data_IF_940850664804
#
_entry.id   IF_940850664804
#
_cell.length_a   1.000
_cell.length_b   1.000
_cell.length_c   1.000
_cell.angle_alpha   90.00
_cell.angle_beta   90.00
_cell.angle_gamma   90.00
#
_symmetry.space_group_name_H-M   'P 1'
#
loop_
_entity.id
_entity.type
_entity.pdbx_description
1 polymer ?
#
# COMPACT_ATOMS: atom_id res chain seq x y z
N UNK A 1 -3.83 -4.03 13.89
CA UNK A 1 -4.12 -3.39 12.60
C UNK A 1 -2.44 -3.07 11.76
N UNK A 2 -2.25 -3.07 10.63
CA UNK A 2 -1.20 -3.12 9.58
C UNK A 2 -1.67 -2.03 8.13
N UNK A 3 -1.21 -0.82 8.15
CA UNK A 3 -1.67 -0.09 7.07
C UNK A 3 -0.38 0.20 6.38
N UNK A 4 -0.03 -0.04 5.02
CA UNK A 4 0.41 0.38 3.78
C UNK A 4 0.55 1.64 2.80
N UNK A 5 0.88 2.19 3.19
CA UNK A 5 0.87 3.64 2.03
C UNK A 5 1.79 3.08 0.88
N UNK A 6 0.76 3.29 -0.29
CA UNK A 6 1.27 3.25 -1.82
C UNK A 6 1.10 4.43 -2.72
N UNK A 7 1.49 4.65 -3.99
CA UNK A 7 1.49 5.21 -4.83
C UNK A 7 2.84 5.57 -5.52
N UNK A 8 2.83 6.13 -6.53
CA UNK A 8 4.10 6.26 -7.60
C UNK A 8 5.45 6.83 -6.41
N UNK A 9 6.16 6.89 -7.42
CA UNK A 9 7.49 7.31 -7.02
C UNK A 9 7.52 9.03 -6.34
N UNK A 10 8.28 9.57 -5.66
CA UNK A 10 8.34 11.41 -5.41
C UNK A 10 6.83 11.87 -5.25
N UNK A 11 5.83 10.95 -4.52
CA UNK A 11 4.30 11.57 -4.34
C UNK A 11 4.42 12.10 -2.66
N UNK A 12 5.27 11.88 -1.86
CA UNK A 12 5.72 12.34 -0.60
C UNK A 12 4.75 11.45 0.84
N UNK A 13 4.80 9.97 -0.04
CA UNK A 13 5.23 8.66 0.55
C UNK A 13 5.40 8.98 1.83
N UNK A 14 7.26 8.44 2.10
CA UNK A 14 8.16 8.43 3.30
C UNK A 14 7.70 10.19 3.81
N UNK A 15 7.26 11.41 3.57
CA UNK A 15 7.17 12.45 3.90
C UNK A 15 6.25 12.27 4.74
N UNK A 16 4.76 11.75 4.55
CA UNK A 16 3.73 11.83 5.47
C UNK A 16 4.06 10.77 6.57
N UNK A 17 4.83 9.54 5.89
CA UNK A 17 5.01 8.51 7.04
C UNK A 17 6.12 8.90 8.26
N UNK A 18 7.01 9.95 7.71
CA UNK A 18 8.00 10.38 8.73
C UNK A 18 6.99 11.41 9.83
N UNK A 19 5.79 12.03 8.84
CA UNK A 19 5.20 12.92 10.05
C UNK A 19 4.39 12.43 10.64
N UNK A 20 3.70 10.95 10.43
CA UNK A 20 2.87 10.23 11.32
C UNK A 20 2.85 9.52 12.41
N UNK A 21 4.36 9.41 11.69
CA UNK A 21 5.41 7.92 13.11
C UNK A 21 6.35 9.02 14.03
N UNK A 22 6.63 9.99 13.45
CA UNK A 22 7.34 10.75 14.20
C UNK A 22 8.58 9.92 14.29
N UNK A 23 9.42 9.61 13.03
CA UNK A 23 10.11 8.19 13.23
C UNK A 23 10.66 9.13 11.51
N UNK A 24 11.77 9.28 11.51
CA UNK A 24 13.09 9.49 10.16
C UNK A 24 13.02 8.87 9.31
N UNK A 25 12.37 8.74 8.39
CA UNK A 25 12.31 7.51 6.87
C UNK A 25 13.58 7.77 6.34
N UNK A 26 14.28 7.66 5.29
CA UNK A 26 15.00 7.67 4.54
C UNK A 26 14.37 8.82 3.39
N UNK A 27 14.59 9.54 3.00
CA UNK A 27 14.13 10.36 2.18
C UNK A 27 14.62 10.86 0.97
N UNK A 28 14.44 10.89 -0.17
CA UNK A 28 15.47 10.75 -1.03
C UNK A 28 14.85 11.56 -2.81
N UNK A 29 15.21 12.49 -3.10
CA UNK A 29 14.80 12.31 -4.51
C UNK A 29 15.08 12.04 -5.94
N UNK A 30 15.52 10.14 -5.56
CA UNK A 30 15.90 9.36 -6.42
C UNK A 30 14.95 8.46 -6.58
N UNK A 31 14.70 7.48 -8.01
CA UNK A 31 13.35 6.62 -8.15
C UNK A 31 13.89 5.95 -7.28
N UNK A 32 12.95 4.69 -6.15
CA UNK A 32 13.82 3.76 -5.92
C UNK A 32 14.34 3.79 -4.04
N UNK A 33 14.33 5.34 -3.49
CA UNK A 33 15.25 5.48 -2.22
C UNK A 33 14.66 4.51 -1.44
N UNK A 34 13.66 3.66 -0.95
CA UNK A 34 13.05 2.93 -0.16
C UNK A 34 12.75 1.47 -0.85
N UNK A 35 14.03 0.55 -0.32
CA UNK A 35 14.36 -0.98 -0.75
C UNK A 35 13.84 -1.50 0.29
N UNK A 36 13.75 -1.43 1.27
CA UNK A 36 13.18 -1.85 2.59
C UNK A 36 12.08 -1.07 2.78
N UNK A 37 10.98 -1.49 3.38
CA UNK A 37 9.91 -0.48 4.07
C UNK A 37 10.18 -0.37 5.62
N UNK A 38 10.12 0.87 5.26
CA UNK A 38 10.26 1.51 6.42
C UNK A 38 9.02 1.42 7.42
N UNK A 39 9.45 0.79 8.84
CA UNK A 39 7.48 0.47 9.41
C UNK A 39 7.85 1.35 10.46
N UNK A 40 6.71 1.82 11.28
CA UNK A 40 6.83 2.50 11.84
C UNK A 40 5.34 2.47 12.93
N UNK A 41 5.45 3.35 14.08
CA UNK A 41 3.67 3.22 15.32
C UNK A 41 3.02 4.44 14.54
N UNK A 42 2.20 4.23 13.96
CA UNK A 42 1.25 5.76 13.99
C UNK A 42 -0.16 5.57 15.24
N UNK A 43 -0.54 6.65 15.99
CA UNK A 43 -1.61 6.69 16.37
C UNK A 43 -3.20 7.64 15.63
N UNK A 44 -4.32 6.75 15.58
CA UNK A 44 -5.17 7.13 15.59
C UNK A 44 -6.48 7.32 16.71
N UNK A 45 -6.82 8.55 16.81
CA UNK A 45 -7.76 9.34 17.72
C UNK A 45 -9.37 8.47 17.90
N UNK A 46 -9.63 8.47 18.61
CA UNK A 46 -11.11 8.27 18.83
C UNK A 46 -11.76 8.72 20.04
N UNK A 47 -12.98 8.33 20.38
CA UNK A 47 -13.66 8.48 21.48
C UNK A 47 -13.19 7.32 22.56
N UNK A 48 -13.09 8.21 23.88
CA UNK A 48 -12.73 6.58 24.59
C UNK A 48 -14.44 6.45 25.22
N UNK A 49 -14.47 5.30 25.67
CA UNK A 49 -15.20 4.70 26.18
C UNK A 49 -15.78 5.12 27.58
N UNK A 50 -14.71 5.37 28.21
CA UNK A 50 -14.93 6.31 29.72
C UNK A 50 -15.05 7.32 29.82
N UNK A 51 -15.95 8.08 28.54
CA UNK A 51 -16.57 9.72 28.54
C UNK A 51 -17.81 9.32 28.07
N UNK A 52 -18.09 8.27 27.83
CA UNK A 52 -19.73 7.66 27.54
C UNK A 52 -20.08 7.20 28.94
N UNK A 53 -19.53 6.24 29.91
CA UNK A 53 -20.04 5.81 30.61
C UNK A 53 -19.40 6.65 32.49
N UNK A 54 -18.89 7.67 31.68
CA UNK A 54 -18.78 9.07 33.11
C UNK A 54 -17.83 7.96 33.85
N UNK A 55 -16.63 7.15 33.42
CA UNK A 55 -15.62 6.48 34.09
C UNK A 55 -14.49 6.74 34.37
N UNK A 56 -13.64 7.23 35.31
CA UNK A 56 -12.48 7.66 35.29
C UNK A 56 -11.26 6.18 35.38
N UNK A 57 -10.29 6.43 34.01
CA UNK A 57 -10.04 4.72 34.39
C UNK A 57 -8.35 5.64 33.89
N UNK A 58 -7.14 5.14 34.43
CA UNK A 58 -5.75 4.80 34.28
C UNK A 58 -5.30 4.32 32.91
N UNK A 59 -5.25 4.49 31.77
CA UNK A 59 -4.92 4.05 30.68
C UNK A 59 -3.85 4.52 29.70
N UNK A 60 -2.62 4.82 29.80
CA UNK A 60 -1.75 5.66 29.17
C UNK A 60 -1.77 6.04 28.06
N UNK A 61 -2.73 5.29 26.91
CA UNK A 61 -3.16 5.83 25.69
C UNK A 61 -4.79 6.18 25.75
N UNK A 62 -4.97 6.47 27.11
CA UNK A 62 -6.23 7.62 26.80
C UNK A 62 -5.73 8.94 27.32
N UNK A 63 -6.08 9.94 26.82
CA UNK A 63 -5.97 11.28 27.76
C UNK A 63 -6.85 12.28 27.38
N UNK A 64 -7.53 12.78 28.50
CA UNK A 64 -8.60 13.50 28.66
C UNK A 64 -9.88 12.81 27.91
N UNK A 65 -10.13 11.63 27.73
CA UNK A 65 -11.12 11.00 26.97
C UNK A 65 -10.88 11.11 25.61
N UNK A 66 -9.91 11.05 25.28
CA UNK A 66 -9.80 10.55 23.78
C UNK A 66 -8.38 9.35 23.73
N UNK A 67 -9.08 8.21 23.19
CA UNK A 67 -8.16 7.04 22.51
C UNK A 67 -6.92 7.16 21.89
N UNK A 68 -6.25 7.07 22.25
CA UNK A 68 -5.31 6.26 21.10
C UNK A 68 -4.90 4.87 20.42
N UNK A 69 -5.40 4.66 19.43
CA UNK A 69 -4.95 3.30 19.14
C UNK A 69 -3.67 3.23 18.21
N UNK A 70 -2.67 2.20 18.92
CA UNK A 70 -1.58 2.31 17.56
C UNK A 70 -1.98 1.54 16.68
N UNK A 71 -1.51 1.91 15.65
CA UNK A 71 -1.29 0.90 14.27
C UNK A 71 -0.06 1.25 13.93
N UNK A 72 -0.01 -0.10 12.79
CA UNK A 72 1.60 0.18 12.56
C UNK A 72 1.51 0.39 11.22
N UNK A 73 2.46 0.91 11.05
CA UNK A 73 2.01 2.20 9.24
C UNK A 73 3.70 1.06 8.31
N UNK A 74 3.56 1.19 7.40
CA UNK A 74 4.52 0.74 6.25
C UNK A 74 4.49 1.76 5.14
N UNK A 75 5.90 2.06 5.12
CA UNK A 75 6.15 2.80 3.94
C UNK A 75 6.64 1.98 2.84
N UNK A 76 6.07 1.41 1.75
CA UNK A 76 6.14 0.70 1.14
C UNK A 76 6.91 1.50 -0.32
N UNK A 77 8.09 0.91 -0.86
CA UNK A 77 8.37 1.51 -2.21
C UNK A 77 7.48 2.12 -2.83
N UNK A 78 7.63 2.99 -3.55
CA UNK A 78 6.83 3.96 -5.18
C UNK A 78 6.76 2.78 -6.10
N UNK A 79 5.75 2.75 -6.64
CA UNK A 79 5.30 1.81 -7.80
C UNK A 79 5.88 2.76 -8.91
N UNK A 80 6.15 2.11 -10.29
CA UNK A 80 6.40 2.16 -11.34
C UNK A 80 5.88 1.76 -12.33
N UNK A 81 5.18 2.13 -13.86
CA UNK A 81 4.67 1.24 -14.28
C UNK A 81 5.37 0.53 -15.08
N UNK A 82 5.03 -0.87 -15.33
CA UNK A 82 4.84 -1.94 -15.10
C UNK A 82 5.66 -3.13 -14.55
N UNK A 83 5.69 -2.51 -13.01
CA UNK A 83 5.92 -3.13 -11.40
C UNK A 83 5.98 -4.71 -11.47
N UNK A 84 4.45 -5.21 -12.11
CA UNK A 84 3.59 -6.57 -12.19
C UNK A 84 4.56 -7.05 -12.97
N UNK A 85 5.32 -6.59 -13.86
CA UNK A 85 6.30 -7.11 -15.07
C UNK A 85 7.92 -7.53 -14.15
N UNK A 86 7.94 -7.23 -13.23
CA UNK A 86 8.99 -7.17 -12.71
C UNK A 86 9.92 -5.90 -12.81
N UNK A 87 9.70 -4.76 -13.19
CA UNK A 87 10.08 -3.28 -13.46
C UNK A 87 10.36 -2.90 -12.00
N UNK A 88 11.29 -1.84 -11.94
CA UNK A 88 11.75 -1.76 -10.57
C UNK A 88 11.93 -2.07 -9.15
N UNK A 89 11.37 -2.01 -8.49
CA UNK A 89 11.05 -3.32 -7.25
C UNK A 89 10.43 -4.44 -7.38
N UNK A 90 9.55 -4.20 -8.76
CA UNK A 90 8.95 -5.46 -9.32
C UNK A 90 7.65 -6.11 -8.33
N UNK A 91 7.62 -7.20 -8.19
CA UNK A 91 6.64 -8.09 -7.37
C UNK A 91 7.07 -7.67 -5.62
N UNK A 92 7.96 -7.24 -5.39
CA UNK A 92 8.33 -7.25 -3.72
C UNK A 92 7.15 -6.02 -3.55
N UNK A 93 7.13 -5.02 -4.27
CA UNK A 93 6.79 -3.88 -3.75
C UNK A 93 4.68 -4.46 -3.29
N UNK A 94 4.19 -5.13 -4.08
CA UNK A 94 2.72 -5.71 -4.29
C UNK A 94 3.06 -6.62 -3.27
N UNK A 95 3.79 -7.64 -2.88
CA UNK A 95 4.00 -8.58 -1.94
C UNK A 95 4.19 -7.95 -0.62
N UNK A 96 4.92 -6.53 -0.51
CA UNK A 96 5.15 -5.73 0.60
C UNK A 96 3.19 -5.27 0.75
N UNK A 97 2.78 -4.49 -0.01
CA UNK A 97 1.10 -4.23 -0.35
C UNK A 97 0.18 -5.10 0.20
N UNK A 98 0.12 -6.38 -0.43
CA UNK A 98 -0.66 -7.50 0.49
C UNK A 98 -1.10 -8.21 2.01
N UNK A 99 0.76 -7.58 2.72
CA UNK A 99 0.47 -7.98 3.99
C UNK A 99 -0.07 -6.98 5.12
N UNK A 100 -0.57 -5.49 4.05
CA UNK A 100 -1.40 -4.88 4.61
C UNK A 100 -2.87 -4.94 4.73
N UNK A 101 -3.55 -4.53 6.11
CA UNK A 101 -5.14 -4.82 6.10
C UNK A 101 -5.86 -3.70 5.42
N UNK A 102 -5.00 -2.71 5.20
CA UNK A 102 -5.54 -1.62 4.39
C UNK A 102 -4.32 -0.61 4.14
N UNK A 103 -4.83 -0.48 2.24
CA UNK A 103 -3.76 0.85 1.86
C UNK A 103 -3.99 2.21 1.76
N UNK A 104 -3.10 3.10 2.09
CA UNK A 104 -3.69 4.23 1.77
C UNK A 104 -2.90 4.80 0.50
N UNK A 105 -3.62 4.90 -0.66
CA UNK A 105 -3.18 5.73 -1.95
C UNK A 105 -3.14 7.29 -1.66
N UNK A 106 -1.34 7.67 -1.60
CA UNK A 106 -0.72 8.99 -1.62
C UNK A 106 -0.84 8.97 -3.07
N UNK A 107 -1.13 10.27 -3.48
CA UNK A 107 -1.05 11.01 -5.11
C UNK A 107 -0.58 12.21 -4.76
N UNK A 108 -0.21 13.21 -6.70
CA UNK A 108 0.24 14.42 -5.89
C UNK A 108 -0.71 14.99 -6.97
N UNK A 109 -1.65 15.42 -5.76
CA UNK A 109 -2.35 16.71 -6.18
C UNK A 109 -2.12 18.02 -6.95
N UNK A 110 -1.19 18.32 -7.09
CA UNK A 110 -1.21 19.57 -7.66
C UNK A 110 -0.13 19.44 -9.41
N UNK A 111 -0.50 17.80 -9.42
CA UNK A 111 0.28 17.20 -10.59
C UNK A 111 1.41 17.69 -11.38
N UNK A 112 2.47 17.98 -10.17
CA UNK A 112 4.05 18.37 -10.18
C UNK A 112 4.96 17.33 -10.75
N UNK A 113 4.28 15.87 -10.65
CA UNK A 113 5.26 15.39 -10.92
C UNK A 113 4.63 14.24 -11.77
N UNK A 114 5.51 13.58 -13.05
CA UNK A 114 4.67 13.01 -13.64
C UNK A 114 4.74 11.28 -13.54
N UNK A 115 4.16 10.26 -14.49
CA UNK A 115 3.78 8.68 -14.23
C UNK A 115 4.79 8.41 -14.06
N UNK A 116 6.64 8.32 -14.21
CA UNK A 116 7.84 8.39 -13.83
C UNK A 116 8.27 8.88 -12.25
N UNK A 117 7.42 9.52 -11.82
CA UNK A 117 7.70 10.37 -10.47
C UNK A 117 8.83 11.60 -11.09
N UNK A 118 8.97 12.12 -11.90
CA UNK A 118 10.01 12.68 -12.05
C UNK A 118 9.11 14.16 -11.97
N UNK A 119 9.74 15.52 -11.53
CA UNK A 119 9.38 16.67 -11.26
C UNK A 119 8.95 17.18 -12.83
N UNK A 120 7.77 17.85 -13.01
CA UNK A 120 7.10 18.40 -13.80
C UNK A 120 6.55 19.90 -13.53
N UNK A 121 6.23 20.84 -14.30
CA UNK A 121 5.44 21.96 -13.83
C UNK A 121 3.88 21.57 -13.12
N UNK A 122 3.68 22.49 -12.35
CA UNK A 122 2.65 22.05 -11.59
C UNK A 122 1.37 22.41 -12.42
N UNK A 123 0.49 21.22 -12.34
CA UNK A 123 -0.44 21.01 -13.07
C UNK A 123 -0.22 20.36 -15.07
N UNK A 124 0.55 20.13 -14.92
CA UNK A 124 1.42 19.03 -16.01
C UNK A 124 0.45 17.58 -16.40
N UNK A 125 0.43 17.01 -14.81
CA UNK A 125 0.00 15.86 -14.83
C UNK A 125 -1.32 15.71 -14.40
N UNK A 126 -1.88 14.38 -14.77
CA UNK A 126 -3.39 14.65 -14.12
C UNK A 126 -3.06 13.29 -13.01
N UNK A 127 -3.50 13.97 -11.81
CA UNK A 127 -3.44 13.33 -10.80
C UNK A 127 -4.47 11.79 -11.02
N UNK A 128 -5.67 11.87 -11.63
CA UNK A 128 -6.17 10.97 -12.01
C UNK A 128 -5.64 9.58 -12.34
N UNK A 129 -4.54 9.97 -13.26
CA UNK A 129 -3.78 9.18 -13.77
C UNK A 129 -2.91 7.96 -13.23
N UNK A 130 -2.46 8.52 -12.20
CA UNK A 130 -2.28 8.04 -10.34
C UNK A 130 -2.51 6.92 -10.36
N UNK A 131 -4.28 7.00 -9.94
CA UNK A 131 -5.32 6.35 -9.02
C UNK A 131 -5.35 5.09 -10.69
N UNK A 132 -5.56 5.04 -11.44
CA UNK A 132 -5.90 4.49 -12.50
C UNK A 132 -4.71 3.57 -12.79
N UNK A 133 -3.41 4.26 -12.94
CA UNK A 133 -2.13 3.48 -13.23
C UNK A 133 -2.02 2.44 -11.99
N UNK A 134 -2.14 2.71 -10.43
CA UNK A 134 -1.95 1.73 -9.64
C UNK A 134 -3.40 0.73 -9.43
N UNK A 135 -4.51 0.69 -9.80
CA UNK A 135 -5.32 -0.13 -10.02
C UNK A 135 -5.42 -1.22 -10.77
N UNK A 136 -4.51 -0.48 -12.29
CA UNK A 136 -4.16 -1.57 -13.21
C UNK A 136 -2.79 -2.29 -12.94
N UNK A 137 -1.74 -1.94 -12.18
CA UNK A 137 -0.90 -2.47 -11.63
C UNK A 137 -1.31 -3.55 -10.59
N UNK A 138 -2.23 -3.44 -9.94
CA UNK A 138 -2.46 -4.12 -8.91
C UNK A 138 -3.72 -5.35 -9.50
N UNK A 139 -4.65 -5.22 -10.84
CA UNK A 139 -5.24 -6.14 -11.57
C UNK A 139 -4.42 -6.93 -12.19
N UNK A 140 -3.15 -6.49 -13.09
CA UNK A 140 -2.14 -6.98 -13.72
C UNK A 140 -1.69 -8.46 -12.72
N UNK A 141 -1.17 -7.73 -11.60
CA UNK A 141 -0.50 -8.99 -10.59
C UNK A 141 -1.42 -9.70 -10.49
N UNK A 142 -2.61 -9.37 -9.91
CA UNK A 142 -3.62 -10.47 -9.28
C UNK A 142 -4.11 -11.25 -10.54
N UNK A 143 -3.71 -10.75 -11.98
CA UNK A 143 -4.43 -11.83 -13.13
C UNK A 143 -2.99 -12.91 -13.47
N UNK A 144 -1.71 -12.14 -12.75
CA UNK A 144 -0.61 -13.25 -13.10
C UNK A 144 -0.29 -14.17 -12.11
N UNK A 145 -0.73 -13.62 -10.93
CA UNK A 145 -1.23 -14.70 -9.69
C UNK A 145 -2.37 -15.52 -9.92
N UNK A 146 -3.37 -15.48 -10.31
CA UNK A 146 -4.55 -16.24 -10.83
C UNK A 146 -4.34 -17.22 -11.64
N UNK A 147 -3.65 -17.00 -12.96
CA UNK A 147 -2.75 -17.45 -14.18
C UNK A 147 -2.02 -18.34 -13.64
N UNK A 148 -0.96 -18.37 -12.78
CA UNK A 148 -0.35 -19.05 -12.61
C UNK A 148 -0.63 -20.04 -12.02
N UNK A 149 -1.27 -19.96 -10.84
CA UNK A 149 -2.27 -21.13 -9.76
C UNK A 149 -3.50 -21.43 -10.58
N UNK A 150 -3.75 -21.13 -12.01
CA UNK A 150 -4.20 -21.88 -12.63
C UNK A 150 -4.25 -22.80 -13.27
N UNK A 151 -3.23 -22.24 -13.87
CA UNK A 151 -1.87 -23.44 -15.22
C UNK A 151 -1.59 -25.00 -13.76
N UNK A 152 -1.22 -24.67 -12.63
CA UNK A 152 -0.81 -25.07 -11.48
C UNK A 152 -1.88 -26.50 -11.36
N UNK A 153 -3.01 -25.99 -10.82
CA UNK A 153 -4.38 -26.60 -10.47
C UNK A 153 -4.68 -27.06 -11.81
N UNK A 154 -5.04 -26.69 -13.04
CA UNK A 154 -5.31 -27.43 -14.04
C UNK A 154 -4.47 -28.79 -14.59
N UNK A 155 -3.24 -28.74 -14.40
CA UNK A 155 -2.14 -29.91 -14.71
C UNK A 155 -2.55 -31.00 -13.49
N UNK A 156 -2.95 -30.50 -12.43
CA UNK A 156 -2.83 -31.35 -11.22
C UNK A 156 -4.19 -32.18 -11.49
N UNK A 157 -5.75 -31.81 -11.71
CA UNK A 157 -6.72 -32.20 -12.44
C UNK A 157 -6.31 -33.03 -13.56
N UNK A 158 -5.87 -32.45 -14.23
CA UNK A 158 -5.61 -33.65 -15.50
C UNK A 158 -4.75 -34.38 -14.98
N UNK A 159 -3.53 -34.95 -14.35
CA UNK A 159 -3.26 -35.93 -13.50
C UNK A 159 -3.97 -36.89 -12.87
N UNK A 160 -4.83 -36.58 -12.38
CA UNK A 160 -5.77 -37.10 -11.57
C UNK A 160 -7.25 -37.78 -11.62
N UNK A 161 -7.83 -37.06 -12.69
CA UNK A 161 -9.25 -37.83 -13.42
C UNK A 161 -9.25 -36.62 -14.93
N UNK A 162 -9.42 -37.23 -16.25
CA UNK A 162 -10.06 -36.53 -17.50
C UNK A 162 -11.43 -35.78 -16.97
N UNK A 163 -12.06 -36.21 -16.49
CA UNK A 163 -13.58 -36.40 -15.66
C UNK A 163 -14.12 -35.01 -15.19
N UNK A 164 -13.09 -34.17 -14.08
CA UNK A 164 -13.15 -32.61 -13.36
C UNK A 164 -13.20 -31.89 -14.43
N UNK A 165 -13.16 -31.97 -15.18
CA UNK A 165 -12.08 -30.82 -16.38
C UNK A 165 -13.80 -30.46 -16.95
N UNK A 166 -14.93 -31.54 -17.60
CA UNK A 166 -16.10 -31.68 -17.76
C UNK A 166 -17.23 -30.57 -17.10
N UNK A 167 -17.45 -30.83 -15.98
CA UNK A 167 -17.77 -30.01 -15.13
C UNK A 167 -17.85 -28.25 -14.74
N UNK A 168 -16.58 -27.87 -15.33
CA UNK A 168 -16.36 -26.43 -15.21
C UNK A 168 -16.44 -25.97 -16.11
N UNK A 169 -16.52 -26.18 -16.89
CA UNK A 169 -16.44 -25.62 -18.59
C UNK A 169 -18.05 -25.02 -18.77
#
# INVERSE_FOLDING_TARGET
>A
MQIGLLGKTNVGKSTFFSAVTQTTAQVGNYPFTTIEPNVGIAYVKTDCACKHFAMTHNHPLCINGTRYIAVKLIDVAGLVPGAHEGKGLGNKFLDDARTSEVLIHVIDASGSTDIQGQSVPVGTHDPMEDVKFVEEEFDQWMKQILQREWQKLARELESKSGKVIQAIA
#
